data_IF_149768589730
#
_entry.id   IF_149768589730
#
_cell.length_a   1.000
_cell.length_b   1.000
_cell.length_c   1.000
_cell.angle_alpha   90.00
_cell.angle_beta   90.00
_cell.angle_gamma   90.00
#
_symmetry.space_group_name_H-M   'P 1'
#
loop_
_entity.id
_entity.type
_entity.pdbx_description
1 polymer ?
#
# COMPACT_ATOMS: atom_id res chain seq x y z
N UNK A 1 -0.16 -12.92 -6.04
CA UNK A 1 -0.70 -13.63 -7.23
C UNK A 1 -0.68 -15.22 -7.12
N UNK A 2 0.62 -15.83 -6.54
CA UNK A 2 0.60 -17.41 -6.16
C UNK A 2 0.16 -18.18 -5.23
N UNK A 3 0.24 -17.09 -3.97
CA UNK A 3 -0.54 -17.18 -2.46
C UNK A 3 -2.19 -17.74 -3.35
N UNK A 4 -3.22 -16.64 -3.87
CA UNK A 4 -4.37 -17.18 -4.39
C UNK A 4 -4.32 -18.02 -5.36
N UNK A 5 -3.93 -18.33 -5.77
CA UNK A 5 -3.63 -19.89 -6.97
C UNK A 5 -3.59 -20.65 -5.75
N UNK A 6 -2.59 -20.81 -5.46
CA UNK A 6 -2.25 -21.83 -4.15
C UNK A 6 -3.72 -22.31 -3.15
N UNK A 7 -4.18 -20.64 -2.56
CA UNK A 7 -5.28 -21.12 -1.71
C UNK A 7 -6.46 -21.82 -2.64
N UNK A 8 -6.85 -21.61 -3.92
CA UNK A 8 -8.23 -21.90 -4.87
C UNK A 8 -7.70 -23.27 -5.49
N UNK A 9 -6.73 -23.61 -5.27
CA UNK A 9 -6.44 -24.81 -5.92
C UNK A 9 -7.05 -26.32 -5.68
N UNK A 10 -8.00 -26.53 -6.54
CA UNK A 10 -8.64 -27.92 -6.01
C UNK A 10 -9.97 -27.94 -5.14
N UNK A 11 -10.23 -26.19 -4.53
CA UNK A 11 -11.29 -25.92 -3.81
C UNK A 11 -12.62 -25.80 -5.01
N UNK A 12 -12.63 -25.69 -6.24
CA UNK A 12 -13.82 -24.96 -6.92
C UNK A 12 -14.00 -23.71 -6.68
N UNK A 13 -14.62 -23.10 -8.03
CA UNK A 13 -14.77 -21.48 -7.93
C UNK A 13 -15.67 -20.84 -6.78
N UNK A 14 -16.53 -21.87 -6.28
CA UNK A 14 -17.42 -21.57 -5.36
C UNK A 14 -17.69 -20.99 -4.01
N UNK A 15 -16.17 -22.06 -4.03
CA UNK A 15 -15.90 -22.43 -2.26
C UNK A 15 -14.77 -20.99 -2.26
N UNK A 16 -13.90 -21.28 -3.45
CA UNK A 16 -12.12 -20.46 -3.54
C UNK A 16 -12.39 -18.65 -3.49
N UNK A 17 -13.79 -18.88 -3.73
CA UNK A 17 -14.37 -16.92 -3.52
C UNK A 17 -14.57 -16.65 -2.05
N UNK A 18 -14.63 -17.49 -1.47
CA UNK A 18 -15.26 -17.39 0.22
C UNK A 18 -14.20 -17.61 0.73
N UNK A 19 -13.56 -18.78 1.00
CA UNK A 19 -12.25 -18.79 1.63
C UNK A 19 -11.22 -18.22 1.15
N UNK A 20 -11.15 -17.80 -0.31
CA UNK A 20 -9.07 -17.70 -0.52
C UNK A 20 -9.88 -16.32 -0.82
N UNK A 21 -10.81 -15.45 0.00
CA UNK A 21 -10.87 -13.71 -0.34
C UNK A 21 -9.97 -13.15 0.19
N UNK A 22 -9.04 -13.28 0.91
CA UNK A 22 -8.04 -12.37 1.65
C UNK A 22 -6.64 -12.42 0.51
N UNK A 23 -6.85 -13.77 0.38
CA UNK A 23 -5.62 -13.79 -0.99
C UNK A 23 -5.71 -12.91 -2.17
N UNK A 24 -7.24 -13.12 -2.70
CA UNK A 24 -7.65 -12.36 -3.81
C UNK A 24 -7.45 -10.91 -3.68
N UNK A 25 -8.32 -10.38 -2.08
CA UNK A 25 -7.93 -8.99 -1.90
C UNK A 25 -6.49 -8.76 -2.41
N UNK A 26 -5.75 -9.08 -1.31
CA UNK A 26 -4.35 -8.40 -1.08
C UNK A 26 -3.61 -8.52 -2.60
N UNK A 27 -4.09 -9.49 -3.69
CA UNK A 27 -3.45 -9.30 -5.26
C UNK A 27 -4.07 -8.58 -5.50
N UNK A 28 -5.36 -8.14 -5.68
CA UNK A 28 -6.31 -7.11 -5.93
C UNK A 28 -5.68 -5.57 -5.91
N UNK A 29 -5.38 -5.38 -4.44
CA UNK A 29 -4.90 -4.56 -4.02
C UNK A 29 -3.16 -4.10 -4.63
N UNK A 30 -2.53 -5.13 -4.66
CA UNK A 30 -1.04 -5.24 -5.58
C UNK A 30 -1.06 -5.11 -6.61
N UNK A 31 -1.81 -5.54 -7.09
CA UNK A 31 -2.15 -4.67 -8.60
C UNK A 31 -2.85 -3.40 -8.94
N UNK A 32 -3.53 -2.93 -8.24
CA UNK A 32 -4.37 -1.73 -8.20
C UNK A 32 -3.41 -0.49 -7.33
N UNK A 33 -2.87 -0.77 -6.42
CA UNK A 33 -2.42 -0.01 -5.62
C UNK A 33 -3.52 0.98 -4.55
N UNK A 34 -4.58 0.58 -4.24
CA UNK A 34 -5.55 1.66 -4.05
C UNK A 34 -6.02 2.24 -2.80
N UNK A 35 -5.70 1.03 -2.12
CA UNK A 35 -5.67 1.63 -0.61
C UNK A 35 -4.10 2.03 -0.30
N UNK A 36 -3.10 1.60 -1.02
CA UNK A 36 -1.74 2.11 -1.11
C UNK A 36 -1.87 3.76 -1.23
N UNK A 37 -2.19 4.27 -2.37
CA UNK A 37 -2.55 5.73 -2.93
C UNK A 37 -2.94 6.62 -2.38
N UNK A 38 -4.41 5.94 -1.40
CA UNK A 38 -5.12 6.15 -0.64
C UNK A 38 -4.54 6.83 0.75
N UNK A 39 -3.35 5.91 1.10
CA UNK A 39 -2.54 5.90 2.63
C UNK A 39 -1.63 7.28 2.17
N UNK A 40 -1.36 6.91 1.13
CA UNK A 40 -0.16 7.98 0.57
C UNK A 40 -0.33 9.46 0.68
N UNK A 41 -2.18 9.51 -0.04
CA UNK A 41 -2.44 11.18 0.00
C UNK A 41 -2.74 11.59 1.05
N UNK A 42 -3.40 10.71 2.29
CA UNK A 42 -4.13 10.96 3.48
C UNK A 42 -2.25 11.75 4.38
N UNK A 43 -1.53 10.92 4.04
CA UNK A 43 -0.10 11.51 4.90
C UNK A 43 0.41 12.54 4.49
N UNK A 44 0.22 12.71 3.13
CA UNK A 44 0.94 14.11 2.68
C UNK A 44 -0.03 14.83 2.96
N UNK A 45 -0.97 14.91 2.57
CA UNK A 45 -2.31 16.21 2.96
C UNK A 45 -2.23 16.28 4.52
N UNK A 46 -2.15 15.04 5.13
CA UNK A 46 -1.45 15.50 7.07
C UNK A 46 -0.29 16.54 7.04
N UNK A 47 0.93 16.29 6.19
CA UNK A 47 2.34 16.63 6.62
C UNK A 47 2.32 18.10 5.67
N UNK A 48 1.47 18.34 4.68
CA UNK A 48 1.65 19.79 4.20
C UNK A 48 0.24 20.47 5.52
N UNK A 49 -0.29 20.14 5.99
CA UNK A 49 -1.20 20.53 7.22
C UNK A 49 0.07 21.13 8.31
N UNK A 50 0.66 19.96 8.73
CA UNK A 50 1.73 20.14 9.66
C UNK A 50 2.78 21.47 9.16
N UNK A 51 3.48 21.42 8.29
CA UNK A 51 4.03 22.40 7.33
C UNK A 51 3.72 23.75 7.78
N UNK A 52 2.35 23.65 7.32
CA UNK A 52 1.34 25.00 7.19
C UNK A 52 1.60 25.93 8.44
N UNK A 53 1.36 25.00 9.44
CA UNK A 53 0.92 25.37 10.74
C UNK A 53 2.64 25.44 11.68
N UNK A 54 3.15 25.32 10.73
CA UNK A 54 5.48 25.34 11.49
C UNK A 54 5.34 24.47 12.78
N UNK A 55 4.41 23.19 12.81
CA UNK A 55 4.83 22.18 13.34
C UNK A 55 5.30 21.22 12.77
N UNK A 56 6.33 20.99 12.10
CA UNK A 56 6.67 19.83 11.58
C UNK A 56 7.49 20.36 10.32
N UNK A 57 9.13 20.19 10.48
CA UNK A 57 9.81 20.41 9.45
C UNK A 57 10.29 19.21 8.65
N UNK A 58 10.20 19.08 7.27
CA UNK A 58 10.66 17.90 6.63
C UNK A 58 12.13 17.75 7.11
N UNK A 59 13.00 16.67 7.21
CA UNK A 59 14.15 15.87 7.48
C UNK A 59 14.98 16.48 6.23
N UNK A 60 16.33 16.85 6.32
CA UNK A 60 17.07 17.38 4.90
C UNK A 60 16.55 15.99 3.99
N UNK A 61 17.43 14.70 4.62
CA UNK A 61 17.49 13.58 3.52
C UNK A 61 15.80 13.47 2.85
N UNK A 62 14.96 13.89 3.29
CA UNK A 62 13.62 13.96 2.15
C UNK A 62 13.69 15.21 1.30
N UNK A 63 14.84 15.90 1.51
CA UNK A 63 14.72 17.40 0.58
C UNK A 63 16.25 16.60 -0.06
N UNK A 64 16.66 15.76 -0.51
CA UNK A 64 17.29 15.62 -2.01
C UNK A 64 19.01 15.91 -1.64
N UNK A 65 19.63 16.26 -0.21
CA UNK A 65 20.62 16.35 -0.03
C UNK A 65 21.74 15.37 0.21
N UNK A 66 21.36 14.09 0.97
CA UNK A 66 21.85 12.47 0.98
C UNK A 66 22.43 12.17 -0.44
N UNK A 67 23.02 11.27 -0.15
CA UNK A 67 24.03 10.69 -1.16
C UNK A 67 23.39 9.51 -1.02
N UNK A 68 22.91 8.87 -2.65
CA UNK A 68 22.01 7.84 -2.52
C UNK A 68 22.74 6.81 -2.08
N UNK A 69 22.28 5.69 -1.08
CA UNK A 69 22.50 4.66 -0.43
C UNK A 69 22.68 3.36 -1.55
N UNK A 70 24.28 2.13 -1.28
CA UNK A 70 24.15 1.44 -2.58
C UNK A 70 22.97 -0.02 -2.63
#
# INVERSE_FOLDING_TARGET
EREWVECGHGLGQTRARRECQLEYEDFMECMKRTKLAKRLRTILEQRDKMIKEGKYTPPDYHMGKEEPRP
#
